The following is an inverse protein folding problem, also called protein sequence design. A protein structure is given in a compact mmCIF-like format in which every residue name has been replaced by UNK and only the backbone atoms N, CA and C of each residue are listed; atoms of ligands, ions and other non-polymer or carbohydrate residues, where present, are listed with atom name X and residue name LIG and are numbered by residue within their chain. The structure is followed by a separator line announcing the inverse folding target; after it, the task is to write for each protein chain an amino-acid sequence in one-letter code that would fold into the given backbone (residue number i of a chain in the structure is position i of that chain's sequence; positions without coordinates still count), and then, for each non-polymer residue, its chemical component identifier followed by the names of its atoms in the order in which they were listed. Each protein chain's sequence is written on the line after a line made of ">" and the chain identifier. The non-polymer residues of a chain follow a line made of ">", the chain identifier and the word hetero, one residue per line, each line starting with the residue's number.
data_IF_104348500050
#
_entry.id   IF_104348500050
#
_cell.length_a   1.000
_cell.length_b   1.000
_cell.length_c   1.000
_cell.angle_alpha   90.00
_cell.angle_beta   90.00
_cell.angle_gamma   90.00
#
_symmetry.space_group_name_H-M   'P 1'
#
loop_
_entity.id
_entity.type
_entity.pdbx_description
1 polymer ?
#
# COMPACT_ATOMS: atom_id res chain seq x y z
N UNK A 1 17.62 0.73 -9.06
CA UNK A 1 16.48 2.00 -9.60
C UNK A 1 15.10 1.38 -8.67
N UNK A 2 14.19 2.37 -8.40
CA UNK A 2 13.33 2.12 -7.99
C UNK A 2 11.96 1.51 -9.16
N UNK A 3 10.74 1.01 -9.05
CA UNK A 3 10.62 0.43 -10.43
C UNK A 3 8.76 0.55 -10.02
N UNK A 4 8.17 0.78 -8.94
CA UNK A 4 7.11 0.95 -8.86
C UNK A 4 6.35 1.20 -10.13
N UNK A 5 5.66 0.42 -11.05
CA UNK A 5 4.17 1.05 -11.54
C UNK A 5 3.44 2.11 -11.23
N UNK A 6 3.87 3.42 -10.89
CA UNK A 6 2.81 4.06 -9.98
C UNK A 6 1.82 4.91 -11.20
N UNK A 7 2.10 5.24 -12.42
CA UNK A 7 1.84 5.44 -13.08
C UNK A 7 1.46 4.57 -14.80
N UNK A 8 0.73 4.73 -15.65
CA UNK A 8 0.42 4.34 -16.80
C UNK A 8 1.36 5.37 -17.66
N UNK A 9 1.60 4.68 -18.86
CA UNK A 9 2.59 5.61 -19.50
C UNK A 9 1.96 6.90 -20.33
N UNK A 10 0.42 7.40 -20.58
CA UNK A 10 -0.27 8.58 -20.50
C UNK A 10 -0.27 9.03 -18.91
N UNK A 11 0.49 8.57 -18.19
CA UNK A 11 0.82 9.79 -16.88
C UNK A 11 -0.43 9.47 -15.74
N UNK A 12 -1.46 8.88 -16.14
CA UNK A 12 -2.47 8.34 -15.03
C UNK A 12 -1.75 7.56 -13.91
N UNK A 13 -2.36 7.81 -12.48
CA UNK A 13 -1.84 6.60 -11.91
C UNK A 13 -2.98 5.48 -11.54
N UNK A 14 -2.02 4.44 -10.83
CA UNK A 14 -2.46 3.22 -11.39
C UNK A 14 -3.06 2.89 -9.85
N UNK A 15 -2.98 3.29 -9.09
CA UNK A 15 -4.06 3.76 -7.66
C UNK A 15 -5.28 5.20 -8.38
N UNK A 16 -5.72 4.70 -8.11
CA UNK A 16 -6.92 6.20 -8.09
C UNK A 16 -7.50 6.26 -6.58
N UNK A 17 -7.95 5.28 -5.74
CA UNK A 17 -8.35 5.15 -4.60
C UNK A 17 -7.49 5.46 -3.00
N UNK A 18 -6.95 6.67 -2.97
CA UNK A 18 -5.70 6.92 -2.65
C UNK A 18 -5.78 6.68 -0.72
N UNK A 19 -7.62 7.15 -0.46
CA UNK A 19 -7.54 7.58 1.05
C UNK A 19 -9.04 6.37 1.08
N UNK A 20 -8.81 4.73 1.61
CA UNK A 20 -9.26 3.76 1.68
C UNK A 20 -9.68 3.82 3.59
N UNK A 21 -10.53 3.55 3.87
CA UNK A 21 -11.44 3.13 5.22
C UNK A 21 -11.50 1.90 5.09
N UNK A 22 -11.37 0.88 5.93
CA UNK A 22 -11.22 -0.34 6.06
C UNK A 22 -12.31 -0.79 7.07
N UNK A 23 -13.08 -1.83 7.12
CA UNK A 23 -13.88 -2.78 8.64
C UNK A 23 -13.34 -3.53 9.16
N UNK A 24 -11.67 -2.69 9.41
CA UNK A 24 -11.23 -4.07 9.78
C UNK A 24 -10.95 -3.60 11.72
N UNK A 25 -10.61 -4.83 12.70
CA UNK A 25 -10.80 -4.57 14.07
C UNK A 25 -9.63 -3.77 14.29
N UNK A 26 -8.19 -3.68 13.68
CA UNK A 26 -7.61 -3.18 14.15
C UNK A 26 -7.06 -2.16 13.20
N UNK A 27 -6.96 -2.52 11.64
CA UNK A 27 -5.98 -1.55 10.71
C UNK A 27 -7.37 -0.94 10.29
N UNK A 28 -7.45 0.24 10.49
CA UNK A 28 -8.61 0.92 10.18
C UNK A 28 -8.58 1.82 8.57
N UNK A 29 -7.50 2.24 8.39
CA UNK A 29 -7.17 3.14 7.14
C UNK A 29 -5.93 2.79 6.76
N UNK A 30 -5.64 3.19 4.82
CA UNK A 30 -4.86 2.54 3.87
C UNK A 30 -4.69 4.02 2.94
N UNK A 31 -3.61 4.82 3.81
CA UNK A 31 -3.52 5.82 2.31
C UNK A 31 -2.04 6.09 1.71
N UNK A 32 -2.69 6.29 0.56
CA UNK A 32 -0.84 6.21 -0.53
C UNK A 32 -0.91 7.48 -0.68
N UNK A 33 0.20 7.80 0.04
CA UNK A 33 1.21 9.14 0.55
C UNK A 33 1.99 9.85 -0.39
N UNK A 34 2.45 8.92 -1.13
CA UNK A 34 3.42 9.41 -2.40
C UNK A 34 3.77 8.76 -3.01
N UNK A 35 3.34 8.65 -4.43
CA UNK A 35 3.55 7.57 -6.22
C UNK A 35 4.53 8.65 -7.12
N UNK A 36 5.42 9.38 -6.53
CA UNK A 36 6.41 10.37 -7.41
C UNK A 36 7.82 9.40 -7.61
N UNK A 37 8.47 9.84 -8.90
CA UNK A 37 9.22 8.84 -9.48
C UNK A 37 9.51 7.47 -9.16
N UNK A 38 8.57 6.93 -9.43
CA UNK A 38 8.75 5.42 -9.37
C UNK A 38 8.69 4.83 -8.05
N UNK A 39 8.41 5.67 -7.02
CA UNK A 39 8.06 5.08 -5.60
C UNK A 39 6.91 5.25 -5.27
N UNK A 40 5.85 4.04 -4.76
CA UNK A 40 4.72 4.46 -3.85
C UNK A 40 5.26 4.77 -2.56
N UNK A 41 4.55 5.32 -1.50
CA UNK A 41 4.43 5.39 -0.10
C UNK A 41 3.45 5.37 0.02
N UNK A 42 3.16 4.09 1.17
CA UNK A 42 1.71 4.19 1.79
C UNK A 42 1.67 3.75 3.77
N UNK A 43 0.69 4.47 4.05
CA UNK A 43 0.86 4.79 5.45
C UNK A 43 -0.68 3.32 5.72
N UNK A 44 -0.53 2.92 6.93
CA UNK A 44 -1.70 2.06 7.81
C UNK A 44 -1.51 2.58 8.57
N UNK A 45 -2.93 2.92 9.17
CA UNK A 45 -3.28 3.59 10.44
C UNK A 45 -4.29 2.57 11.32
N UNK A 46 -3.49 2.42 12.26
CA UNK A 46 -3.80 1.15 13.58
C UNK A 46 -4.52 1.75 14.30
N UNK A 47 -6.11 1.55 14.59
CA UNK A 47 -6.43 1.75 16.17
C UNK A 47 -5.51 1.42 17.63
N UNK A 48 -4.42 0.16 17.19
CA UNK A 48 -3.74 -0.02 18.32
C UNK A 48 -2.14 -0.36 17.82
N UNK A 49 -0.78 -0.86 18.36
CA UNK A 49 0.12 -0.56 18.09
C UNK A 49 0.53 -2.11 18.00
N UNK A 50 0.36 -3.13 16.89
CA UNK A 50 0.77 -4.53 16.52
C UNK A 50 1.55 -4.80 15.86
N UNK A 51 2.13 -6.20 15.73
CA UNK A 51 3.37 -6.90 14.69
C UNK A 51 2.64 -6.61 13.75
N UNK A 52 3.40 -6.67 12.84
CA UNK A 52 3.25 -6.79 10.92
C UNK A 52 4.36 -7.46 10.75
N UNK A 53 4.09 -8.58 9.63
CA UNK A 53 4.91 -8.71 8.69
C UNK A 53 4.77 -8.67 7.28
N UNK A 54 5.59 -8.77 6.38
CA UNK A 54 6.03 -8.66 5.08
C UNK A 54 6.14 -9.94 4.08
N UNK A 55 5.56 -10.58 3.32
CA UNK A 55 5.21 -11.53 2.47
C UNK A 55 5.43 -10.91 1.24
N UNK A 56 6.82 -10.97 0.26
CA UNK A 56 6.95 -10.76 -1.33
C UNK A 56 6.14 -12.00 -1.54
N UNK A 57 5.46 -12.32 -2.91
CA UNK A 57 5.07 -12.80 -3.74
C UNK A 57 5.39 -12.68 -5.26
N UNK A 58 5.95 -13.61 -6.18
CA UNK A 58 6.02 -13.81 -7.78
C UNK A 58 5.03 -14.42 -8.28
N UNK A 59 4.86 -13.77 -9.82
CA UNK A 59 3.70 -14.26 -10.58
C UNK A 59 2.45 -13.74 -10.09
N UNK A 60 1.78 -13.09 -10.34
CA UNK A 60 2.91 -11.86 -10.43
C UNK A 60 3.29 -11.18 -9.01
N UNK A 61 4.37 -10.15 -9.16
CA UNK A 61 4.89 -9.43 -8.17
C UNK A 61 3.83 -9.10 -7.68
N UNK A 62 3.75 -9.32 -6.20
CA UNK A 62 3.36 -8.72 -4.91
C UNK A 62 3.45 -8.51 -3.70
N UNK A 63 3.05 -7.57 -2.41
CA UNK A 63 3.76 -7.38 -1.30
C UNK A 63 2.69 -7.19 -0.37
N UNK A 64 2.57 -8.17 0.33
CA UNK A 64 1.25 -8.61 1.22
C UNK A 64 1.73 -8.33 2.69
N UNK A 65 0.91 -7.06 3.20
CA UNK A 65 1.63 -6.50 4.69
C UNK A 65 0.38 -7.24 5.32
N UNK A 66 0.99 -8.33 6.78
CA UNK A 66 -0.25 -8.77 7.63
C UNK A 66 0.08 -8.17 8.71
N UNK A 67 -1.14 -7.24 9.05
CA UNK A 67 -1.27 -6.48 10.51
C UNK A 67 -1.67 -7.87 11.45
N UNK A 68 -1.24 -7.74 12.48
CA UNK A 68 -2.04 -8.18 13.73
C UNK A 68 -3.31 -7.84 14.49
N UNK A 69 -4.24 -8.40 14.68
CA UNK A 69 -5.41 -7.59 15.35
C UNK A 69 -5.10 -7.44 16.90
#
# INVERSE_FOLDING_TARGET
>A
MDTAQAHTDAGQPTITDRDRQLNCRNLKQLVLICDFEAKVGFVFVLDSKKPYRLVELQNPARLVVDVKN
#
